data_IF_228767292541
#
_entry.id   IF_228767292541
#
_cell.length_a   1.000
_cell.length_b   1.000
_cell.length_c   1.000
_cell.angle_alpha   90.00
_cell.angle_beta   90.00
_cell.angle_gamma   90.00
#
_symmetry.space_group_name_H-M   'P 1'
#
loop_
_entity.id
_entity.type
_entity.pdbx_description
1 polymer ?
#
# COMPACT_ATOMS: atom_id res chain seq x y z
N UNK A 1 6.45 9.89 11.51
CA UNK A 1 6.92 8.32 12.43
C UNK A 1 8.05 8.48 13.60
N UNK A 2 7.79 10.00 14.56
CA UNK A 2 8.42 9.43 16.27
C UNK A 2 8.34 8.26 16.54
N UNK A 3 7.30 7.79 16.55
CA UNK A 3 6.60 6.27 16.68
C UNK A 3 7.46 5.00 16.42
N UNK A 4 8.33 5.18 14.97
CA UNK A 4 9.10 4.21 14.56
C UNK A 4 10.54 4.47 15.42
N UNK A 5 10.93 4.98 15.93
CA UNK A 5 12.26 5.40 16.50
C UNK A 5 13.08 5.72 15.12
N UNK A 6 14.35 5.21 16.30
CA UNK A 6 15.86 4.96 15.67
C UNK A 6 16.10 3.58 14.91
N UNK A 7 14.93 2.96 15.04
CA UNK A 7 14.71 1.23 14.76
C UNK A 7 15.04 0.85 13.29
N UNK A 8 15.51 -0.29 12.83
CA UNK A 8 15.70 -0.94 11.74
C UNK A 8 14.69 -1.09 10.88
N UNK A 9 13.94 -0.66 9.98
CA UNK A 9 12.51 -1.42 9.03
C UNK A 9 12.54 -1.77 8.01
N UNK A 10 11.92 -2.54 7.77
CA UNK A 10 11.72 -3.40 6.43
C UNK A 10 10.19 -3.06 5.72
N UNK A 11 10.48 -2.28 4.95
CA UNK A 11 9.66 -1.30 4.09
C UNK A 11 9.06 -2.18 3.07
N UNK A 12 7.77 -3.06 3.41
CA UNK A 12 6.86 -3.89 2.60
C UNK A 12 6.24 -3.13 1.63
N UNK A 13 6.61 -3.18 0.26
CA UNK A 13 5.87 -2.21 -0.70
C UNK A 13 4.45 -3.60 -1.38
N UNK A 14 3.36 -2.84 -1.46
CA UNK A 14 2.34 -3.96 -1.84
C UNK A 14 2.26 -3.28 -3.25
N UNK A 15 2.42 -4.38 -4.43
CA UNK A 15 2.96 -4.32 -5.88
C UNK A 15 0.85 -4.47 -6.26
N UNK A 16 0.98 -4.30 -7.53
CA UNK A 16 1.81 -3.33 -8.43
C UNK A 16 1.85 -1.64 -8.07
N UNK A 17 0.33 -0.91 -7.96
CA UNK A 17 0.21 0.07 -7.32
C UNK A 17 0.64 1.12 -6.36
N UNK A 18 1.12 0.55 -5.54
CA UNK A 18 1.74 0.88 -4.43
C UNK A 18 3.20 1.88 -5.13
N UNK A 19 4.06 1.02 -6.03
CA UNK A 19 5.47 1.33 -6.36
C UNK A 19 5.90 2.26 -6.47
N UNK A 20 4.94 3.46 -7.43
CA UNK A 20 5.66 5.20 -6.86
C UNK A 20 5.59 5.65 -6.03
N UNK A 21 4.37 5.51 -4.80
CA UNK A 21 3.90 5.61 -3.87
C UNK A 21 5.20 5.36 -2.89
N UNK A 22 6.06 3.84 -2.71
CA UNK A 22 6.88 3.59 -2.24
C UNK A 22 7.90 4.09 -2.71
N UNK A 23 8.69 4.44 -3.33
CA UNK A 23 9.61 4.71 -4.24
C UNK A 23 9.89 6.69 -3.55
N UNK A 24 9.01 7.39 -3.75
CA UNK A 24 8.80 8.26 -3.31
C UNK A 24 8.97 8.56 -1.31
N UNK A 25 8.44 8.00 -1.09
CA UNK A 25 8.07 7.37 0.51
C UNK A 25 9.44 7.29 0.76
N UNK A 26 10.34 6.16 0.30
CA UNK A 26 11.74 5.90 0.90
C UNK A 26 12.37 6.89 0.42
N UNK A 27 12.48 7.96 -0.27
CA UNK A 27 13.47 8.87 -1.21
C UNK A 27 13.56 9.88 0.26
N UNK A 28 12.08 10.62 0.34
CA UNK A 28 11.56 11.24 1.67
C UNK A 28 12.76 10.74 2.98
N UNK A 29 12.38 9.49 3.36
CA UNK A 29 12.87 8.83 4.16
C UNK A 29 14.40 8.55 4.58
N UNK A 30 14.83 8.37 3.11
CA UNK A 30 16.67 8.69 3.21
C UNK A 30 17.46 10.16 3.03
N UNK A 31 16.39 11.24 2.73
CA UNK A 31 16.73 12.84 2.47
C UNK A 31 16.57 13.24 4.32
N UNK A 32 15.67 12.36 4.89
CA UNK A 32 15.54 13.01 6.37
C UNK A 32 16.57 12.25 7.31
N UNK A 33 16.82 10.95 6.75
CA UNK A 33 18.10 10.17 7.37
C UNK A 33 19.76 10.91 7.09
N UNK A 34 20.15 11.29 5.79
CA UNK A 34 21.19 12.13 5.32
C UNK A 34 21.39 13.49 6.07
N UNK A 35 20.05 14.04 5.84
CA UNK A 35 20.28 15.69 6.49
C UNK A 35 19.67 16.17 7.78
N UNK A 36 19.40 14.94 8.60
CA UNK A 36 19.12 15.19 10.46
C UNK A 36 20.12 14.05 10.91
N UNK A 37 20.16 14.15 12.19
CA UNK A 37 21.07 13.89 13.43
C UNK A 37 20.01 11.99 13.70
N UNK A 38 19.40 11.83 13.25
CA UNK A 38 18.42 10.99 13.01
C UNK A 38 18.30 10.38 11.56
N UNK A 39 18.89 8.71 11.98
CA UNK A 39 19.47 7.73 10.56
C UNK A 39 18.07 6.87 11.21
N UNK A 40 17.45 5.88 10.25
CA UNK A 40 16.75 4.93 10.20
C UNK A 40 17.45 3.66 8.68
N UNK A 41 18.02 2.55 8.95
CA UNK A 41 18.02 1.85 8.21
C UNK A 41 17.56 0.65 7.74
N UNK A 42 16.78 0.92 6.36
CA UNK A 42 15.54 0.32 5.62
C UNK A 42 16.25 -0.52 4.96
N UNK A 43 15.95 -1.99 4.90
CA UNK A 43 15.18 -2.59 3.76
C UNK A 43 14.64 -2.65 3.04
N UNK A 44 14.36 -3.25 1.69
CA UNK A 44 12.89 -2.93 0.89
C UNK A 44 12.86 -4.33 0.50
N UNK A 45 11.16 -4.74 0.31
CA UNK A 45 11.17 -5.83 0.00
C UNK A 45 9.38 -5.77 -0.93
N UNK A 46 9.11 -6.82 -1.50
CA UNK A 46 7.88 -6.37 -2.04
C UNK A 46 6.72 -7.50 -1.98
N UNK A 47 5.39 -7.46 -1.86
CA UNK A 47 4.12 -8.44 -2.19
C UNK A 47 3.54 -7.97 -3.29
N UNK A 48 2.79 -8.76 -3.92
CA UNK A 48 1.55 -8.82 -4.42
C UNK A 48 0.47 -9.28 -4.26
N UNK A 49 -0.42 -8.45 -3.90
CA UNK A 49 -1.77 -9.09 -3.47
C UNK A 49 -2.71 -8.39 -4.99
N UNK A 50 -3.67 -9.63 -5.17
CA UNK A 50 -4.73 -9.53 -6.35
C UNK A 50 -5.69 -9.74 -5.05
N UNK A 51 -6.56 -8.67 -5.41
CA UNK A 51 -7.99 -8.38 -5.16
C UNK A 51 -8.93 -7.74 -5.44
N UNK A 52 -8.90 -7.56 -6.72
CA UNK A 52 -9.39 -6.49 -7.62
C UNK A 52 -9.61 -7.29 -9.59
N UNK A 53 -10.95 -7.03 -9.60
CA UNK A 53 -10.94 -7.20 -11.50
C UNK A 53 -11.90 -6.00 -11.80
N UNK A 54 -11.82 -5.32 -12.93
CA UNK A 54 -12.24 -3.91 -13.01
C UNK A 54 -12.65 -2.94 -12.02
N UNK A 55 -13.84 -2.97 -11.95
CA UNK A 55 -13.67 -2.16 -10.57
C UNK A 55 -14.60 -2.81 -9.39
N UNK A 56 -14.38 -3.89 -8.91
CA UNK A 56 -15.05 -4.64 -8.06
C UNK A 56 -14.05 -5.74 -6.90
N UNK A 57 -13.66 -5.11 -5.89
CA UNK A 57 -12.93 -6.09 -5.54
C UNK A 57 -13.64 -7.57 -5.69
N UNK A 58 -12.79 -9.00 -5.56
CA UNK A 58 -12.56 -9.83 -5.39
C UNK A 58 -12.87 -11.00 -3.99
N UNK A 59 -13.18 -11.87 -4.15
CA UNK A 59 -13.59 -12.44 -2.92
C UNK A 59 -12.34 -13.17 -2.33
N UNK A 60 -11.95 -13.99 -3.42
CA UNK A 60 -10.37 -14.75 -3.54
C UNK A 60 -9.09 -13.43 -3.52
N UNK A 61 -8.88 -12.94 -2.25
CA UNK A 61 -7.66 -12.16 -2.30
C UNK A 61 -6.65 -13.38 -2.09
N UNK A 62 -5.62 -13.57 -3.18
CA UNK A 62 -4.58 -14.03 -3.26
C UNK A 62 -3.26 -13.46 -3.27
N UNK A 63 -2.38 -13.76 -2.02
CA UNK A 63 -0.94 -13.40 -1.92
C UNK A 63 -0.39 -14.08 -3.18
N UNK A 64 0.56 -13.07 -3.82
CA UNK A 64 1.26 -13.75 -4.80
C UNK A 64 2.77 -12.88 -4.42
N UNK A 65 4.17 -14.05 -4.21
CA UNK A 65 4.85 -13.77 -4.03
C UNK A 65 4.86 -13.14 -2.21
N UNK A 66 6.49 -13.60 -2.24
CA UNK A 66 6.49 -12.46 0.01
C UNK A 66 6.80 -14.51 0.20
N UNK A 67 7.42 -15.35 -0.79
CA UNK A 67 7.17 -16.71 0.14
C UNK A 67 7.99 -17.15 0.88
N UNK A 68 8.57 -15.86 1.92
CA UNK A 68 9.59 -16.24 3.22
C UNK A 68 9.03 -15.01 4.07
N UNK A 69 7.43 -14.55 4.59
CA UNK A 69 7.14 -13.83 5.42
C UNK A 69 8.37 -13.98 6.44
N UNK A 70 8.78 -15.18 7.00
CA UNK A 70 9.44 -15.23 8.16
C UNK A 70 10.98 -14.65 8.37
N UNK A 71 11.25 -14.03 6.85
CA UNK A 71 12.11 -13.23 7.62
C UNK A 71 12.10 -11.28 7.84
N UNK A 72 10.48 -11.33 8.19
CA UNK A 72 9.67 -10.08 9.27
C UNK A 72 9.60 -10.67 10.42
N UNK A 73 10.03 -11.78 10.95
CA UNK A 73 10.14 -12.23 12.42
C UNK A 73 11.16 -11.14 13.24
N UNK A 74 10.48 -10.93 14.42
CA UNK A 74 10.64 -9.79 15.20
C UNK A 74 11.62 -8.29 14.49
N UNK A 75 11.17 -7.97 13.49
CA UNK A 75 11.62 -6.77 12.71
C UNK A 75 10.57 -5.66 12.46
N UNK A 76 10.70 -4.81 12.59
CA UNK A 76 9.37 -3.77 12.04
C UNK A 76 9.04 -3.39 10.81
N UNK A 77 8.05 -3.69 10.57
CA UNK A 77 7.02 -3.27 9.16
C UNK A 77 6.31 -2.48 9.19
N UNK A 78 6.96 -1.76 7.99
CA UNK A 78 6.13 -0.51 7.51
C UNK A 78 5.88 -1.17 5.92
N UNK A 79 4.40 -1.47 6.01
CA UNK A 79 3.57 -2.08 4.73
C UNK A 79 3.22 -0.70 4.31
N UNK A 80 3.63 -0.64 2.60
CA UNK A 80 3.30 0.51 1.83
C UNK A 80 1.88 0.59 0.44
N UNK A 81 0.90 0.82 1.13
CA UNK A 81 0.12 0.72 -0.19
C UNK A 81 -0.54 1.75 -1.31
N UNK A 82 -0.97 1.65 -2.13
CA UNK A 82 -1.31 2.69 -2.66
C UNK A 82 -2.75 3.54 -2.64
N UNK A 83 -3.84 2.53 -2.13
CA UNK A 83 -5.25 3.17 -2.06
C UNK A 83 -5.46 1.79 -0.97
N UNK A 84 -6.74 2.37 0.08
CA UNK A 84 -7.43 1.77 1.00
C UNK A 84 -8.84 1.55 0.83
N UNK A 85 -9.59 1.20 0.38
CA UNK A 85 -10.87 0.92 -0.11
C UNK A 85 -11.91 0.32 1.21
N UNK A 86 -12.01 -1.29 1.23
CA UNK A 86 -12.91 -1.69 2.21
C UNK A 86 -11.89 -1.94 2.96
N UNK A 87 -10.58 -2.57 3.17
CA UNK A 87 -9.98 -2.77 3.79
C UNK A 87 -9.51 -4.37 3.72
N UNK A 88 -10.02 -4.94 3.05
CA UNK A 88 -10.27 -6.76 3.15
C UNK A 88 -8.03 -7.55 2.84
N UNK A 89 -8.00 -6.43 1.31
CA UNK A 89 -6.71 -6.23 1.26
C UNK A 89 -5.40 -6.52 2.42
N UNK A 90 -6.06 -5.29 3.20
CA UNK A 90 -4.92 -5.03 4.38
C UNK A 90 -5.08 -5.87 5.18
N UNK A 91 -6.21 -6.27 5.75
CA UNK A 91 -6.73 -7.32 7.08
C UNK A 91 -5.83 -8.93 6.47
N UNK A 92 -6.03 -9.58 5.11
CA UNK A 92 -5.67 -10.43 4.81
C UNK A 92 -4.10 -10.18 4.51
N UNK A 93 -3.49 -9.62 3.93
CA UNK A 93 -2.01 -9.45 4.56
C UNK A 93 -1.30 -9.45 5.98
N UNK A 94 -2.34 -8.61 6.72
CA UNK A 94 -1.76 -8.61 8.05
C UNK A 94 -2.03 -9.73 8.83
N UNK A 95 -3.12 -10.69 8.45
CA UNK A 95 -3.07 -11.82 9.30
C UNK A 95 -2.31 -12.69 8.69
N UNK A 96 -1.76 -12.46 7.17
CA UNK A 96 -0.31 -13.42 7.07
C UNK A 96 0.57 -12.76 7.53
N UNK A 97 0.83 -11.53 7.68
CA UNK A 97 2.54 -11.60 7.96
C UNK A 97 2.31 -11.36 9.96
N UNK A 98 1.64 -11.68 10.70
CA UNK A 98 1.36 -11.39 12.15
C UNK A 98 1.77 -12.80 12.89
N UNK A 99 1.39 -14.11 12.01
CA UNK A 99 1.66 -15.27 12.08
C UNK A 99 3.49 -15.52 12.19
N UNK A 100 4.46 -14.63 11.91
CA UNK A 100 5.55 -14.77 11.59
C UNK A 100 6.06 -13.80 13.13
N UNK A 101 5.20 -13.24 13.59
CA UNK A 101 5.48 -12.55 15.05
C UNK A 101 6.37 -11.31 14.47
N UNK A 102 6.33 -9.94 13.73
CA UNK A 102 7.20 -8.96 13.61
C UNK A 102 7.26 -8.18 15.26
N UNK A 103 8.19 -7.38 15.13
CA UNK A 103 7.98 -6.52 16.82
C UNK A 103 7.11 -5.88 16.47
N UNK A 104 7.29 -5.21 15.46
CA UNK A 104 6.08 -3.94 14.96
C UNK A 104 5.47 -3.82 13.95
N UNK A 105 4.34 -3.70 13.16
CA UNK A 105 3.39 -3.61 12.13
C UNK A 105 2.87 -2.03 11.72
N UNK A 106 3.29 -1.28 10.87
CA UNK A 106 2.64 -0.15 10.13
C UNK A 106 2.31 -0.09 8.96
N UNK A 107 0.92 0.67 9.02
CA UNK A 107 0.54 0.76 7.63
C UNK A 107 0.73 2.03 6.88
N UNK A 108 1.27 2.30 5.78
CA UNK A 108 1.20 3.65 5.17
C UNK A 108 0.50 3.50 3.82
N UNK A 109 -0.77 4.39 3.42
CA UNK A 109 -1.33 4.73 2.56
C UNK A 109 -1.48 5.56 1.85
N UNK A 110 -1.13 5.87 0.39
CA UNK A 110 -1.20 7.27 -0.39
C UNK A 110 -2.67 7.71 -0.11
N UNK A 111 -3.79 6.70 -0.26
CA UNK A 111 -4.99 7.36 -0.19
C UNK A 111 -6.29 6.43 0.33
N UNK A 112 -6.90 6.70 1.00
CA UNK A 112 -7.87 6.22 2.04
C UNK A 112 -9.22 6.73 1.31
N UNK A 113 -10.33 5.61 0.93
CA UNK A 113 -11.42 5.97 0.79
C UNK A 113 -12.32 6.41 2.00
N UNK A 114 -13.50 7.20 2.19
CA UNK A 114 -14.25 7.19 2.93
C UNK A 114 -15.48 6.32 2.59
N UNK A 115 -15.43 5.16 3.07
CA UNK A 115 -16.82 3.93 2.82
C UNK A 115 -17.43 4.19 3.84
N UNK A 116 -18.63 3.92 3.84
CA UNK A 116 -20.37 3.53 5.06
C UNK A 116 -19.96 2.88 5.97
N UNK A 117 -18.28 1.83 5.61
CA UNK A 117 -18.76 0.51 6.15
C UNK A 117 -17.95 0.86 7.84
N UNK A 118 -18.53 0.04 8.90
CA UNK A 118 -18.59 -0.03 10.15
C UNK A 118 -16.67 -0.46 10.94
N UNK A 119 -16.69 -1.71 9.69
CA UNK A 119 -15.34 -2.02 9.84
C UNK A 119 -14.43 -1.95 9.00
N UNK A 120 -14.36 -0.70 8.39
CA UNK A 120 -13.00 0.15 7.55
C UNK A 120 -11.69 -0.14 8.02
N UNK A 121 -10.71 -0.54 7.33
CA UNK A 121 -9.16 -0.91 7.74
C UNK A 121 -9.00 0.90 7.71
N UNK A 122 -7.96 1.66 8.88
CA UNK A 122 -7.58 2.36 9.04
C UNK A 122 -6.08 2.36 9.15
N UNK A 123 -5.02 3.15 8.01
CA UNK A 123 -3.86 2.60 7.95
C UNK A 123 -3.10 3.87 9.26
N UNK A 124 -1.69 3.52 9.64
CA UNK A 124 -1.66 4.14 10.69
C UNK A 124 -1.17 5.94 10.23
N UNK A 125 -0.58 5.79 8.70
CA UNK A 125 -0.18 7.09 8.23
C UNK A 125 -1.01 6.59 6.69
N UNK A 126 -1.19 8.57 6.63
CA UNK A 126 -2.45 8.35 5.52
C UNK A 126 -2.08 9.58 5.01
N UNK A 127 -2.02 9.64 2.92
CA UNK A 127 -1.82 10.99 2.70
C UNK A 127 -3.31 11.68 2.85
N UNK A 128 -4.28 11.28 2.10
CA UNK A 128 -5.48 11.80 1.89
C UNK A 128 -6.79 10.97 2.37
N UNK A 129 -7.56 11.30 1.98
CA UNK A 129 -9.22 10.82 2.70
C UNK A 129 -10.15 11.16 1.03
N UNK A 130 -10.11 10.69 0.44
CA UNK A 130 -11.16 10.44 -0.73
C UNK A 130 -12.51 10.01 -0.43
N UNK A 131 -13.33 10.73 -1.60
CA UNK A 131 -14.89 9.62 -2.25
C UNK A 131 -14.94 8.68 -2.20
N UNK A 132 -16.05 7.98 -2.24
CA UNK A 132 -15.57 6.42 -2.72
C UNK A 132 -16.02 6.68 -4.64
N UNK A 133 -15.10 6.74 -4.84
CA UNK A 133 -14.81 6.75 -6.46
C UNK A 133 -13.52 6.07 -6.81
N UNK A 134 -13.72 5.72 -8.09
CA UNK A 134 -12.92 4.52 -8.65
C UNK A 134 -11.51 5.84 -9.59
N UNK A 135 -10.43 5.64 -9.28
CA UNK A 135 -9.33 6.72 -9.50
C UNK A 135 -8.38 6.13 -10.16
N UNK A 136 -7.40 6.43 -11.16
CA UNK A 136 -6.46 5.87 -11.62
C UNK A 136 -5.13 7.17 -11.55
N UNK A 137 -3.94 6.36 -12.01
CA UNK A 137 -3.23 7.03 -12.29
C UNK A 137 -1.84 7.20 -10.65
N UNK A 138 -0.63 7.53 -10.83
CA UNK A 138 0.19 7.74 -10.22
C UNK A 138 0.77 6.25 -9.49
N UNK A 139 0.75 5.34 -10.44
CA UNK A 139 0.50 3.56 -10.75
C UNK A 139 -0.81 3.02 -10.21
N UNK A 140 -1.80 3.91 -9.86
CA UNK A 140 -2.81 3.41 -9.23
C UNK A 140 -3.40 2.90 -11.04
N UNK A 141 -4.50 1.98 -11.10
CA UNK A 141 -4.53 1.28 -12.33
C UNK A 141 -6.48 1.20 -13.03
N UNK A 142 -6.26 0.65 -13.87
CA UNK A 142 -7.97 0.20 -14.51
C UNK A 142 -7.13 -1.15 -15.35
N UNK A 143 -7.58 -1.85 -14.77
CA UNK A 143 -7.12 -3.38 -15.87
C UNK A 143 -5.46 -3.16 -16.74
N UNK A 144 -4.52 -2.60 -15.26
CA UNK A 144 -3.01 -2.42 -15.85
C UNK A 144 -3.13 -1.22 -16.68
N UNK A 145 -4.36 -0.43 -17.13
CA UNK A 145 -4.13 1.05 -18.02
C UNK A 145 -4.09 1.93 -16.56
N UNK A 146 -3.46 3.29 -17.47
CA UNK A 146 -3.39 4.64 -16.29
C UNK A 146 -2.17 4.35 -15.41
N UNK A 147 -1.54 3.19 -14.98
CA UNK A 147 -0.01 3.80 -14.25
C UNK A 147 1.07 4.96 -14.54
N UNK A 148 0.68 4.96 -16.04
CA UNK A 148 1.80 5.91 -16.42
C UNK A 148 0.87 7.34 -16.28
N UNK A 149 0.14 7.37 -15.87
CA UNK A 149 -0.56 8.82 -15.68
C UNK A 149 0.29 9.42 -14.15
N UNK A 150 0.63 11.03 -14.56
CA UNK A 150 1.34 11.10 -13.39
C UNK A 150 -0.05 11.66 -12.52
N UNK A 151 -0.69 12.25 -12.67
CA UNK A 151 -1.88 13.06 -11.40
C UNK A 151 -2.69 11.81 -11.10
N UNK A 152 -3.64 11.89 -10.21
CA UNK A 152 -4.49 11.09 -9.63
C UNK A 152 -5.91 11.73 -10.37
N UNK A 153 -6.46 10.75 -10.93
CA UNK A 153 -7.83 11.21 -11.82
C UNK A 153 -8.75 10.07 -11.86
N UNK A 154 -10.12 10.74 -11.84
CA UNK A 154 -11.14 10.00 -11.81
C UNK A 154 -11.88 9.77 -12.96
N UNK A 155 -11.50 8.19 -13.56
CA UNK A 155 -12.07 7.92 -14.60
C UNK A 155 -13.33 7.65 -15.07
N UNK A 156 -13.62 8.51 -16.36
CA UNK A 156 -15.47 8.45 -16.87
C UNK A 156 -15.88 7.31 -17.22
N UNK A 157 -17.05 7.41 -17.82
CA UNK A 157 -17.87 6.33 -18.56
C UNK A 157 -17.16 5.23 -19.68
N UNK A 158 -16.76 6.09 -20.80
CA UNK A 158 -16.03 6.05 -21.64
C UNK A 158 -14.62 5.37 -21.60
N UNK A 159 -14.03 5.84 -20.86
CA UNK A 159 -12.70 5.26 -19.91
C UNK A 159 -13.13 3.35 -19.49
N UNK A 160 -13.69 3.88 -18.79
CA UNK A 160 -14.44 2.23 -17.87
C UNK A 160 -14.68 1.47 -19.67
N UNK A 161 -16.09 1.93 -20.17
CA UNK A 161 -15.84 0.97 -21.49
C UNK A 161 -14.94 0.47 -22.41
N UNK A 162 -14.10 1.68 -22.09
CA UNK A 162 -13.04 1.12 -23.27
C UNK A 162 -12.10 -0.04 -22.71
N UNK A 163 -11.62 0.01 -21.77
CA UNK A 163 -10.58 -0.68 -21.22
C UNK A 163 -11.01 -1.90 -19.91
N UNK A 164 -12.38 -2.38 -20.31
CA UNK A 164 -13.05 -3.05 -19.11
C UNK A 164 -12.29 -4.60 -20.06
N UNK A 165 -12.32 -5.74 -19.06
CA UNK A 165 -12.41 -7.12 -19.13
C UNK A 165 -13.35 -7.96 -18.32
#
# INVERSE_FOLDING_TARGET
MQDIGYNDIVVLCVLKGGYKFCADLVEHIKNLSRNSEKFISMKVDFVRVKSYQNDQSTEDTRIIGGDDFSKLAGKNVLIVEDIIGTGKTMKALLDSIKKYKPSMVKVASLLVKRTVLPDGFRPDYYGFEIPDLFVVGYALDYNEYFRDLNHLCVINNHGKAKYRV
#
